data_IF_556689828071
#
_entry.id   IF_556689828071
#
_cell.length_a   1.000
_cell.length_b   1.000
_cell.length_c   1.000
_cell.angle_alpha   90.00
_cell.angle_beta   90.00
_cell.angle_gamma   90.00
#
_symmetry.space_group_name_H-M   'P 1'
#
loop_
_entity.id
_entity.type
_entity.pdbx_description
1 polymer ?
#
# COMPACT_ATOMS: atom_id res chain seq x y z
N UNK A 1 -5.89 10.67 8.40
CA UNK A 1 -6.33 9.99 7.00
C UNK A 1 -6.13 11.10 6.12
N UNK A 2 -5.73 11.23 4.86
CA UNK A 2 -5.83 12.76 3.87
C UNK A 2 -6.79 12.31 2.99
N UNK A 3 -7.39 12.74 2.47
CA UNK A 3 -8.05 12.44 0.69
C UNK A 3 -7.29 13.28 0.11
N UNK A 4 -7.24 12.53 -1.32
CA UNK A 4 -6.37 13.38 -2.14
C UNK A 4 -7.43 12.97 -3.79
N UNK A 5 -8.02 14.26 -4.09
CA UNK A 5 -8.59 14.46 -4.97
C UNK A 5 -7.89 14.85 -6.34
N UNK A 6 -7.81 14.29 -7.70
CA UNK A 6 -7.84 15.00 -8.63
C UNK A 6 -9.43 14.79 -9.77
N UNK A 7 -10.30 14.87 -9.46
CA UNK A 7 -11.40 14.47 -10.41
C UNK A 7 -11.81 13.52 -10.45
N UNK A 8 -11.16 11.88 -9.85
CA UNK A 8 -11.68 11.12 -10.23
C UNK A 8 -12.90 10.51 -9.70
N UNK A 9 -13.47 9.30 -10.08
CA UNK A 9 -14.87 8.84 -9.70
C UNK A 9 -14.58 7.98 -8.17
N UNK A 10 -13.72 7.97 -7.73
CA UNK A 10 -13.53 7.00 -6.29
C UNK A 10 -12.51 7.67 -5.05
N UNK A 11 -12.36 7.64 -3.93
CA UNK A 11 -12.33 7.79 -2.86
C UNK A 11 -10.88 7.53 -2.87
N UNK A 12 -9.91 8.61 -3.02
CA UNK A 12 -8.58 8.00 -2.66
C UNK A 12 -7.89 8.65 -1.45
N UNK A 13 -7.13 8.07 -0.61
CA UNK A 13 -6.51 8.52 0.84
C UNK A 13 -5.05 8.17 1.10
N UNK A 14 -4.32 8.85 2.16
CA UNK A 14 -3.10 8.53 2.47
C UNK A 14 -3.19 8.59 3.69
N UNK A 15 -2.21 7.75 3.86
CA UNK A 15 -2.76 7.64 6.34
C UNK A 15 -0.94 6.65 6.58
N UNK A 16 -0.88 7.59 7.64
CA UNK A 16 0.34 6.73 8.22
C UNK A 16 0.28 5.92 8.91
N UNK A 17 -0.91 5.03 9.08
CA UNK A 17 -1.10 4.05 9.71
C UNK A 17 0.00 2.32 9.04
N UNK A 18 0.95 2.31 10.27
CA UNK A 18 2.25 1.42 9.94
C UNK A 18 2.44 0.45 11.27
N UNK A 19 1.29 0.46 12.00
CA UNK A 19 1.59 -0.71 13.07
C UNK A 19 0.08 -2.03 12.43
N UNK A 20 0.22 -3.00 12.73
CA UNK A 20 -0.84 -3.46 12.95
C UNK A 20 -2.34 -2.90 13.43
N UNK A 21 -2.09 -2.77 14.26
CA UNK A 21 -3.48 -2.14 15.26
C UNK A 21 -3.69 -1.02 14.28
N UNK A 22 -2.66 0.08 14.44
CA UNK A 22 -3.45 1.09 13.59
C UNK A 22 -3.99 1.18 12.17
N UNK A 23 -3.18 0.12 11.23
CA UNK A 23 -3.67 -0.50 10.00
C UNK A 23 -5.20 -0.77 10.15
N UNK A 24 -5.64 -1.91 10.83
CA UNK A 24 -6.79 -2.43 11.55
C UNK A 24 -7.89 -1.61 11.48
N UNK A 25 -7.21 -0.26 12.33
CA UNK A 25 -8.25 0.72 12.83
C UNK A 25 -8.67 1.43 10.87
N UNK A 26 -7.41 2.27 10.75
CA UNK A 26 -7.50 2.45 9.51
C UNK A 26 -8.39 2.07 8.03
N UNK A 27 -8.07 0.46 8.42
CA UNK A 27 -9.33 -0.24 7.12
C UNK A 27 -10.38 -0.34 7.31
N UNK A 28 -10.84 -0.24 9.15
CA UNK A 28 -12.29 -0.88 9.47
C UNK A 28 -13.01 0.44 9.25
N UNK A 29 -12.25 1.93 9.60
CA UNK A 29 -12.82 3.28 8.83
C UNK A 29 -13.30 3.34 7.74
N UNK A 30 -12.12 3.08 6.94
CA UNK A 30 -12.29 3.24 5.40
C UNK A 30 -13.45 2.07 4.86
N UNK A 31 -13.54 1.29 5.55
CA UNK A 31 -14.26 0.00 5.48
C UNK A 31 -16.18 0.46 5.61
N UNK A 32 -16.09 1.36 6.81
CA UNK A 32 -17.27 1.75 7.50
C UNK A 32 -17.54 3.01 5.89
N UNK A 33 -16.95 3.70 5.26
CA UNK A 33 -17.06 4.35 4.23
C UNK A 33 -17.35 3.93 2.87
N UNK A 34 -17.45 2.86 2.49
CA UNK A 34 -17.80 2.26 1.52
C UNK A 34 -19.12 2.26 1.43
N UNK A 35 -19.69 2.46 0.02
CA UNK A 35 -21.13 2.45 -0.36
C UNK A 35 -21.31 0.63 -0.45
N UNK A 36 -22.22 0.41 -0.43
CA UNK A 36 -23.25 -1.12 -0.73
C UNK A 36 -22.40 -1.82 -1.93
N UNK A 37 -21.36 -2.73 -2.19
CA UNK A 37 -21.05 -3.25 -3.36
C UNK A 37 -19.99 -2.75 -3.76
N UNK A 38 -19.20 -1.93 -3.10
CA UNK A 38 -18.20 -1.35 -3.22
C UNK A 38 -16.75 -1.83 -2.75
N UNK A 39 -15.78 -1.63 -3.14
CA UNK A 39 -14.43 -2.65 -2.80
C UNK A 39 -13.20 -1.45 -2.30
N UNK A 40 -12.87 -1.52 -0.82
CA UNK A 40 -11.48 -1.13 -0.30
C UNK A 40 -10.24 -1.62 -0.97
N UNK A 41 -9.60 -0.84 -1.74
CA UNK A 41 -8.51 -1.49 -1.52
C UNK A 41 -7.39 -0.84 -1.14
N UNK A 42 -5.90 -1.91 -0.70
CA UNK A 42 -5.23 -1.09 0.60
C UNK A 42 -3.83 -1.39 -0.40
N UNK A 43 -3.11 -0.42 0.28
CA UNK A 43 -1.98 -0.52 -0.68
C UNK A 43 -0.50 0.27 0.63
N UNK A 44 0.16 -0.85 0.76
CA UNK A 44 0.99 -1.02 1.63
C UNK A 44 2.31 -1.43 2.02
N UNK A 45 2.82 -1.42 2.87
CA UNK A 45 4.59 -2.32 2.74
C UNK A 45 5.27 -2.51 4.49
N UNK A 46 6.36 -2.70 4.75
CA UNK A 46 7.04 -2.50 5.86
C UNK A 46 8.06 -2.86 5.73
N UNK A 47 8.89 -1.74 6.95
CA UNK A 47 9.96 -1.43 6.91
C UNK A 47 11.19 -2.49 7.55
N UNK A 48 12.04 -2.45 6.54
CA UNK A 48 13.15 -3.67 6.87
C UNK A 48 13.66 -2.98 7.97
N UNK A 49 14.70 -4.08 8.55
CA UNK A 49 15.41 -3.61 10.29
C UNK A 49 14.42 -2.81 11.24
N UNK A 50 13.24 -4.02 11.58
CA UNK A 50 12.22 -3.60 11.95
C UNK A 50 11.53 -5.24 12.91
N UNK A 51 10.39 -5.26 13.63
CA UNK A 51 9.88 -6.21 14.01
C UNK A 51 9.62 -7.02 12.88
N UNK A 52 9.91 -8.20 12.59
CA UNK A 52 9.50 -9.28 11.63
C UNK A 52 8.19 -9.61 11.98
N UNK A 53 7.43 -9.86 12.96
CA UNK A 53 6.15 -10.13 13.17
C UNK A 53 5.31 -9.05 12.52
N UNK A 54 5.31 -8.42 12.40
CA UNK A 54 4.20 -7.30 12.11
C UNK A 54 4.01 -7.14 10.35
N UNK A 55 5.46 -7.84 9.95
CA UNK A 55 5.51 -7.94 8.61
C UNK A 55 4.10 -8.98 8.01
N UNK A 56 3.88 -9.64 8.53
CA UNK A 56 2.89 -10.85 8.42
C UNK A 56 1.80 -10.41 8.83
N UNK A 57 1.48 -9.63 10.62
CA UNK A 57 0.60 -9.21 10.94
C UNK A 57 -0.47 -8.09 10.12
N UNK A 58 0.45 -7.03 9.43
CA UNK A 58 -0.23 -6.37 8.88
C UNK A 58 -0.93 -7.21 7.28
N UNK A 59 -0.21 -8.03 6.82
CA UNK A 59 -0.86 -8.79 5.85
C UNK A 59 -1.86 -9.39 6.63
N UNK A 60 -2.16 -10.44 7.37
CA UNK A 60 -3.05 -10.66 7.72
C UNK A 60 -4.55 -9.90 8.11
N UNK A 61 -4.00 -8.65 8.64
CA UNK A 61 -4.77 -8.10 8.83
C UNK A 61 -5.65 -6.94 7.73
N UNK A 62 -5.03 -7.02 6.76
CA UNK A 62 -5.90 -6.25 5.58
C UNK A 62 -6.51 -7.21 4.72
N UNK A 63 -5.91 -8.65 4.43
CA UNK A 63 -6.86 -9.33 3.64
C UNK A 63 -8.28 -10.05 4.60
N UNK A 64 -7.95 -9.74 5.46
CA UNK A 64 -9.46 -10.22 6.48
C UNK A 64 -10.43 -8.91 6.18
N UNK A 65 -10.07 -7.57 6.27
CA UNK A 65 -10.73 -6.23 5.77
C UNK A 65 -11.11 -5.82 4.47
N UNK A 66 -9.96 -5.35 3.22
CA UNK A 66 -9.87 -4.99 2.24
C UNK A 66 -10.19 -5.92 1.42
N UNK A 67 -10.88 -5.54 0.48
CA UNK A 67 -11.17 -6.50 -0.79
C UNK A 67 -9.90 -6.88 -1.75
N UNK A 68 -8.94 -5.83 -1.83
CA UNK A 68 -7.74 -6.25 -2.37
C UNK A 68 -6.90 -5.54 -1.38
N UNK A 69 -5.52 -6.30 -1.76
CA UNK A 69 -4.22 -5.66 -0.79
C UNK A 69 -3.32 -5.63 -2.17
N UNK A 70 -2.42 -4.88 -2.09
CA UNK A 70 -1.22 -4.64 -2.65
C UNK A 70 0.05 -4.17 -1.95
N UNK A 71 0.62 -5.44 -1.86
CA UNK A 71 1.90 -5.46 -1.01
C UNK A 71 2.95 -4.62 -1.77
N UNK A 72 4.14 -3.71 -1.19
CA UNK A 72 4.67 -2.65 -1.80
C UNK A 72 6.13 -2.44 -0.97
N UNK A 73 6.76 -1.50 -1.43
CA UNK A 73 7.91 -0.99 -0.46
C UNK A 73 7.21 -0.05 0.42
N UNK A 74 8.19 -0.13 1.77
CA UNK A 74 8.57 0.66 3.03
C UNK A 74 9.31 0.96 3.56
N UNK A 75 10.27 1.20 3.25
CA UNK A 75 12.19 1.83 3.78
C UNK A 75 12.50 -0.16 3.68
N UNK A 76 12.70 -0.34 2.71
CA UNK A 76 13.34 -1.54 2.84
C UNK A 76 14.43 -1.69 3.47
N UNK A 77 15.57 -0.39 3.23
CA UNK A 77 16.86 -0.32 4.23
C UNK A 77 17.61 -1.35 3.42
N UNK A 78 18.71 -2.08 4.63
CA UNK A 78 19.51 -3.10 3.93
C UNK A 78 18.72 -4.37 3.77
N UNK A 79 17.67 -4.46 3.92
CA UNK A 79 17.19 -6.44 3.70
C UNK A 79 16.66 -5.96 1.97
N UNK A 80 16.82 -7.37 1.85
CA UNK A 80 15.27 -7.75 0.39
C UNK A 80 14.48 -7.30 0.32
N UNK A 81 14.20 -6.29 -0.23
CA UNK A 81 12.86 -6.14 -0.80
C UNK A 81 12.06 -7.47 -1.15
N UNK A 82 12.10 -8.22 -1.25
CA UNK A 82 11.67 -9.43 -2.22
C UNK A 82 11.15 -10.39 -1.19
N UNK A 83 12.60 -10.41 -0.02
CA UNK A 83 12.40 -11.58 1.31
C UNK A 83 11.03 -10.77 2.39
N UNK A 84 11.03 -9.02 2.13
CA UNK A 84 9.74 -8.77 3.25
C UNK A 84 8.39 -9.24 2.41
N UNK A 85 8.30 -8.90 1.24
CA UNK A 85 7.27 -8.94 0.34
C UNK A 85 6.58 -10.41 0.75
N UNK A 86 7.53 -11.52 0.76
CA UNK A 86 7.57 -12.75 0.82
C UNK A 86 6.77 -13.18 1.98
N UNK A 87 7.44 -12.86 2.85
CA UNK A 87 7.08 -12.86 4.47
C UNK A 87 5.41 -11.69 5.18
N UNK A 88 4.96 -11.07 3.86
CA UNK A 88 3.77 -10.59 4.32
C UNK A 88 2.77 -11.24 3.04
N UNK A 89 3.34 -11.90 2.03
CA UNK A 89 2.32 -12.95 1.41
C UNK A 89 2.26 -13.96 2.11
N UNK A 90 2.96 -14.55 2.66
CA UNK A 90 2.36 -15.61 3.44
C UNK A 90 1.81 -15.12 4.47
N UNK A 91 1.58 -14.17 5.41
CA UNK A 91 0.59 -14.02 6.31
C UNK A 91 -0.74 -13.54 5.39
N UNK A 92 -0.62 -13.03 4.43
CA UNK A 92 -1.69 -13.15 3.65
C UNK A 92 -2.84 -14.17 3.15
N UNK A 93 -1.85 -15.20 2.42
CA UNK A 93 -1.90 -16.67 2.63
C UNK A 93 -2.92 -17.32 3.31
N UNK A 94 -1.98 -17.12 4.99
CA UNK A 94 -2.67 -17.84 5.85
C UNK A 94 -3.74 -17.41 6.38
N UNK A 95 -4.47 -16.42 6.17
CA UNK A 95 -5.55 -15.92 6.34
C UNK A 95 -6.52 -15.83 5.31
N UNK A 96 -6.34 -16.86 4.11
CA UNK A 96 -6.99 -17.07 3.13
C UNK A 96 -6.94 -16.19 1.97
N UNK A 97 -6.03 -15.30 2.04
CA UNK A 97 -6.04 -14.74 0.72
C UNK A 97 -4.97 -15.52 -0.58
N UNK A 98 -5.44 -15.18 -1.56
CA UNK A 98 -5.08 -15.58 -2.90
C UNK A 98 -4.22 -14.89 -3.67
N UNK A 99 -3.10 -15.31 -4.07
CA UNK A 99 -2.35 -14.18 -4.52
C UNK A 99 -2.78 -14.17 -6.16
N UNK A 100 -2.99 -13.11 -6.86
CA UNK A 100 -3.68 -12.36 -8.04
C UNK A 100 -4.99 -12.27 -7.93
N UNK A 101 -5.56 -12.74 -6.74
CA UNK A 101 -7.23 -12.61 -7.18
C UNK A 101 -7.35 -11.40 -5.98
N UNK A 102 -7.07 -11.60 -4.88
CA UNK A 102 -7.44 -11.04 -3.28
C UNK A 102 -5.97 -10.13 -2.43
N UNK A 103 -5.23 -10.41 -2.78
CA UNK A 103 -3.57 -9.71 -2.81
C UNK A 103 -2.63 -10.10 -4.30
N UNK A 104 -1.99 -8.90 -4.37
CA UNK A 104 -0.60 -8.60 -5.67
C UNK A 104 0.45 -7.87 -4.72
N UNK A 105 1.56 -8.46 -5.45
CA UNK A 105 2.64 -7.93 -5.05
C UNK A 105 3.09 -6.98 -6.12
N UNK A 106 3.79 -5.44 -5.35
CA UNK A 106 4.05 -4.72 -6.94
C UNK A 106 5.13 -4.35 -5.62
N UNK A 107 6.23 -4.46 -6.42
CA UNK A 107 7.80 -3.86 -5.33
C UNK A 107 7.75 -2.37 -5.74
N UNK A 108 7.38 -1.62 -7.06
CA UNK A 108 7.76 -0.24 -7.01
C UNK A 108 6.38 0.37 -6.16
N UNK A 109 6.66 1.31 -5.15
CA UNK A 109 5.53 1.98 -4.29
C UNK A 109 4.92 2.78 -5.44
N UNK A 110 5.22 3.47 -6.61
CA UNK A 110 4.91 4.41 -7.14
C UNK A 110 3.76 3.76 -8.48
N UNK A 111 4.32 2.51 -8.93
CA UNK A 111 3.48 1.75 -9.57
C UNK A 111 2.47 0.97 -8.76
N UNK A 112 2.72 0.55 -7.87
CA UNK A 112 1.50 -0.21 -6.65
C UNK A 112 0.39 0.94 -6.56
N UNK A 113 0.84 1.86 -6.73
CA UNK A 113 -0.66 3.45 -6.19
C UNK A 113 -1.09 3.12 -7.81
N UNK A 114 0.00 3.18 -9.01
CA UNK A 114 -0.88 3.29 -10.20
C UNK A 114 -1.87 2.01 -10.19
N UNK A 115 -1.39 0.92 -10.08
CA UNK A 115 -1.99 -0.01 -9.91
C UNK A 115 -3.58 -0.28 -9.41
N UNK A 116 -3.58 0.25 -8.21
CA UNK A 116 -4.54 0.48 -7.14
C UNK A 116 -5.85 1.39 -8.04
N UNK A 117 -4.88 2.42 -8.40
CA UNK A 117 -6.07 3.61 -9.05
C UNK A 117 -6.23 3.27 -10.43
N UNK A 118 -5.95 2.38 -11.47
CA UNK A 118 -6.41 1.14 -11.97
C UNK A 118 -7.27 0.38 -12.09
N UNK A 119 -7.46 -0.08 -11.16
CA UNK A 119 -8.28 -1.14 -10.39
C UNK A 119 -9.59 -0.53 -9.90
N UNK A 120 -9.30 0.60 -9.19
CA UNK A 120 -10.61 1.14 -8.59
C UNK A 120 -11.61 1.74 -9.87
N UNK A 121 -12.89 1.31 -9.60
CA UNK A 121 -14.47 1.52 -9.95
C UNK A 121 -14.69 2.93 -8.79
N UNK A 122 -15.88 3.56 -9.95
CA UNK A 122 -16.67 4.62 -9.27
C UNK A 122 -17.05 4.17 -7.83
N UNK A 123 -17.12 5.16 -6.75
CA UNK A 123 -17.31 4.60 -5.52
C UNK A 123 -16.45 3.58 -4.52
N UNK A 124 -15.71 2.94 -5.09
CA UNK A 124 -14.76 2.30 -4.60
C UNK A 124 -13.43 3.19 -3.48
N UNK A 125 -12.75 2.42 -2.48
CA UNK A 125 -11.78 3.74 -1.63
C UNK A 125 -10.77 2.78 -2.19
N UNK A 126 -9.58 3.56 -2.55
CA UNK A 126 -7.77 3.07 -2.68
C UNK A 126 -7.31 4.00 -1.55
N UNK A 127 -6.97 3.03 -0.76
CA UNK A 127 -6.15 3.48 1.17
C UNK A 127 -4.00 3.18 0.88
N UNK A 128 -3.96 4.10 0.58
CA UNK A 128 -2.44 4.27 1.13
C UNK A 128 -1.41 4.04 2.40
N UNK A 129 -0.89 3.16 2.97
CA UNK A 129 -0.91 3.36 4.61
C UNK A 129 0.68 2.88 4.59
N UNK A 130 0.83 3.54 5.83
CA UNK A 130 2.31 3.70 6.04
C UNK A 130 3.44 4.53 6.43
N UNK A 131 3.52 5.43 4.81
CA UNK A 131 4.16 6.89 4.97
C UNK A 131 3.81 8.06 5.54
N UNK A 132 2.32 8.00 5.39
CA UNK A 132 1.34 9.12 5.11
C UNK A 132 2.29 10.55 5.10
N UNK A 133 2.16 11.35 5.66
CA UNK A 133 3.01 12.55 5.49
C UNK A 133 4.69 12.69 5.57
N UNK A 134 5.49 11.31 5.72
CA UNK A 134 6.88 11.44 5.49
C UNK A 134 7.15 11.38 4.04
N UNK A 135 8.20 12.45 3.81
CA UNK A 135 8.68 12.88 2.65
C UNK A 135 9.86 12.11 2.21
N UNK A 136 10.40 10.54 2.52
CA UNK A 136 11.63 10.02 2.29
C UNK A 136 11.08 8.57 2.31
N UNK A 137 11.94 7.63 1.46
CA UNK A 137 11.67 6.56 1.42
C UNK A 137 13.34 6.05 1.64
N UNK A 138 13.64 4.98 2.60
CA UNK A 138 14.91 4.77 2.42
C UNK A 138 15.45 3.35 2.34
N UNK A 139 16.24 3.05 0.62
CA UNK A 139 16.11 1.58 0.28
C UNK A 139 17.92 1.74 0.47
N UNK A 140 18.96 0.51 1.12
CA UNK A 140 20.03 0.55 1.81
C UNK A 140 20.11 1.30 2.72
N UNK A 141 21.43 2.33 2.71
CA UNK A 141 21.39 3.22 3.90
C UNK A 141 21.10 4.66 3.25
N UNK A 142 20.45 4.99 2.12
CA UNK A 142 20.11 6.06 1.05
C UNK A 142 18.32 6.88 1.29
N UNK A 143 18.05 7.52 1.74
CA UNK A 143 17.16 8.59 1.96
C UNK A 143 16.54 9.17 0.40
N UNK A 144 15.57 8.45 -0.17
CA UNK A 144 14.82 9.31 -1.45
C UNK A 144 13.92 9.58 -1.40
N UNK A 145 13.89 11.09 -2.18
CA UNK A 145 12.88 12.17 -1.84
C UNK A 145 11.62 10.79 -2.55
N UNK A 146 10.67 11.06 -1.38
CA UNK A 146 9.36 10.79 -1.77
C UNK A 146 7.93 11.26 -0.97
N UNK A 147 6.91 11.50 -1.71
CA UNK A 147 5.51 11.81 -0.63
C UNK A 147 4.47 10.90 -1.16
N UNK A 148 3.96 10.11 -0.15
CA UNK A 148 2.54 9.54 -0.62
C UNK A 148 1.87 10.10 -1.57
N UNK A 149 1.15 11.43 -0.97
CA UNK A 149 0.44 12.40 -1.30
C UNK A 149 0.75 12.47 -2.88
N UNK A 150 1.75 13.07 -3.28
CA UNK A 150 2.26 13.67 -4.67
C UNK A 150 2.44 12.44 -5.62
N UNK A 151 3.06 11.11 -5.29
CA UNK A 151 2.58 9.53 -5.47
C UNK A 151 0.92 9.66 -6.00
N UNK A 152 0.32 9.76 -4.97
CA UNK A 152 -1.17 9.17 -5.70
C UNK A 152 -1.59 10.24 -6.12
N UNK A 153 -1.40 11.85 -6.08
CA UNK A 153 -1.86 12.30 -7.37
C UNK A 153 -1.18 11.88 -8.63
N UNK A 154 0.20 11.40 -8.68
CA UNK A 154 0.47 11.05 -10.35
C UNK A 154 0.25 10.02 -10.71
N UNK A 155 -0.45 8.84 -9.53
CA UNK A 155 -0.78 7.73 -10.09
C UNK A 155 -2.45 8.25 -10.37
N UNK A 156 -3.19 8.79 -10.09
CA UNK A 156 -4.53 9.58 -10.06
C UNK A 156 -4.44 10.20 -11.98
N UNK A 157 -3.32 10.96 -12.20
CA UNK A 157 -3.36 11.54 -13.45
C UNK A 157 -2.72 10.40 -14.95
N UNK A 158 -2.66 9.39 -13.84
CA UNK A 158 -1.85 8.11 -15.35
C UNK A 158 -0.78 8.64 -15.33
N UNK A 159 0.01 9.08 -14.41
CA UNK A 159 1.92 9.41 -14.83
C UNK A 159 2.17 8.92 -13.22
N UNK A 160 2.26 7.32 -13.17
CA UNK A 160 3.11 7.07 -11.70
C UNK A 160 4.63 7.62 -11.87
N UNK A 161 5.20 7.94 -10.40
CA UNK A 161 6.48 8.25 -10.43
C UNK A 161 6.80 6.69 -9.83
N UNK A 162 8.24 6.76 -10.30
CA UNK A 162 9.32 6.03 -10.92
C UNK A 162 10.69 6.23 -10.50
N UNK A 163 10.64 7.03 -9.47
CA UNK A 163 12.01 7.89 -9.18
C UNK A 163 12.67 6.55 -7.98
N UNK A 164 12.55 5.62 -7.59
CA UNK A 164 12.86 4.71 -6.95
C UNK A 164 13.80 3.80 -7.46
N UNK A 165 14.53 3.56 -6.57
CA UNK A 165 15.72 2.20 -7.13
C UNK A 165 14.92 0.95 -7.88
N UNK A 166 13.63 0.73 -7.14
CA UNK A 166 12.94 -0.35 -7.63
C UNK A 166 12.47 -0.33 -9.32
N UNK A 167 12.22 0.80 -9.60
CA UNK A 167 11.89 1.43 -11.02
C UNK A 167 12.91 1.16 -12.37
N UNK A 168 14.30 0.99 -11.57
CA UNK A 168 15.17 0.73 -12.39
C UNK A 168 15.48 -0.86 -12.98
N UNK A 169 14.57 -1.74 -11.63
CA UNK A 169 15.26 -2.91 -12.09
C UNK A 169 13.63 -3.70 -12.19
N UNK A 170 13.47 -3.77 -13.69
CA UNK A 170 11.66 -4.52 -14.08
C UNK A 170 11.75 -5.41 -13.64
#
# INVERSE_FOLDING_TARGET
MQRIDEGQSFTAIVDFAHTPNALKNALTTAKAMLPNGKRLIAVFGSAGLRDVEKRRMMAEVSVEIADMTILTAEDPRTESLDQILEMMAQGAIAKGGIEGKTFIRVADRGEALYVACQMATEGDIVIACGKGHEQSMCFGTIEYPWDDRDAMRAALRGAPLKTLPTAQHP
#
